data_IF_322965946431
#
_entry.id   IF_322965946431
#
_cell.length_a   1.000
_cell.length_b   1.000
_cell.length_c   1.000
_cell.angle_alpha   90.00
_cell.angle_beta   90.00
_cell.angle_gamma   90.00
#
_symmetry.space_group_name_H-M   'P 1'
#
loop_
_entity.id
_entity.type
_entity.pdbx_description
1 polymer ?
#
# COMPACT_ATOMS: atom_id res chain seq x y z
N UNK A 1 23.48 24.51 -16.58
CA UNK A 1 22.69 25.04 -15.68
C UNK A 1 22.70 23.43 -15.34
N UNK A 2 23.57 23.17 -13.94
CA UNK A 2 24.30 21.64 -13.58
C UNK A 2 22.70 21.09 -13.57
N UNK A 3 23.25 19.48 -13.83
CA UNK A 3 21.85 18.35 -14.45
C UNK A 3 21.70 18.45 -12.73
N UNK A 4 20.11 18.59 -12.18
CA UNK A 4 19.22 17.71 -11.45
C UNK A 4 19.76 16.10 -11.65
N UNK A 5 21.01 15.46 -10.96
CA UNK A 5 20.85 14.32 -11.02
C UNK A 5 19.15 13.87 -10.00
N UNK A 6 18.50 13.32 -10.70
CA UNK A 6 17.41 12.48 -9.87
C UNK A 6 17.93 11.69 -9.04
N UNK A 7 17.86 11.72 -7.85
CA UNK A 7 18.21 10.79 -6.65
C UNK A 7 17.50 9.01 -7.16
N UNK A 8 18.37 8.32 -7.20
CA UNK A 8 17.84 7.29 -7.30
C UNK A 8 17.31 6.83 -6.49
N UNK A 9 15.77 6.25 -6.25
CA UNK A 9 15.10 5.73 -5.27
C UNK A 9 15.76 5.37 -4.29
N UNK A 10 16.80 4.64 -4.42
CA UNK A 10 17.43 3.73 -3.96
C UNK A 10 18.13 4.92 -2.34
N UNK A 11 18.59 5.90 -2.57
CA UNK A 11 19.30 6.62 -1.96
C UNK A 11 17.77 7.32 -0.57
N UNK A 12 16.79 7.55 -1.85
CA UNK A 12 15.99 8.05 -0.29
C UNK A 12 15.29 6.58 0.32
N UNK A 13 15.34 5.64 0.21
CA UNK A 13 14.94 4.38 0.75
C UNK A 13 15.76 3.95 2.25
N UNK A 14 17.71 4.65 2.08
CA UNK A 14 18.56 4.10 3.06
C UNK A 14 18.38 5.29 4.18
N UNK A 15 18.05 6.47 3.89
CA UNK A 15 17.72 7.90 4.08
C UNK A 15 16.69 8.49 4.90
N UNK A 16 15.40 7.55 4.67
CA UNK A 16 14.47 8.00 5.05
C UNK A 16 14.69 8.30 6.67
N UNK A 17 14.46 9.65 7.03
CA UNK A 17 14.54 9.73 8.73
C UNK A 17 13.36 9.34 9.31
N UNK A 18 13.64 8.94 10.58
CA UNK A 18 12.13 9.07 11.44
C UNK A 18 11.66 10.14 11.92
N UNK A 19 10.19 10.13 11.49
CA UNK A 19 9.18 8.66 10.95
C UNK A 19 8.80 8.89 9.56
N UNK A 20 9.49 8.86 9.02
CA UNK A 20 8.77 8.85 7.47
C UNK A 20 8.09 7.38 7.25
N UNK A 21 7.13 7.23 6.76
CA UNK A 21 6.44 5.89 6.18
C UNK A 21 6.08 6.32 5.17
N UNK A 22 5.89 5.14 4.30
CA UNK A 22 5.75 5.37 2.55
C UNK A 22 4.01 4.38 2.44
N UNK A 23 3.35 5.48 1.79
CA UNK A 23 2.27 4.93 1.78
C UNK A 23 1.84 4.09 0.38
N UNK A 24 0.99 2.83 0.27
CA UNK A 24 1.10 2.43 -1.14
C UNK A 24 -0.29 1.98 -1.71
N UNK A 25 -1.03 2.34 -2.89
CA UNK A 25 -2.46 1.70 -2.94
C UNK A 25 -2.21 0.45 -3.76
N UNK A 26 -3.77 -0.02 -4.25
CA UNK A 26 -4.03 -0.91 -5.07
C UNK A 26 -3.31 -0.83 -6.14
N UNK A 27 -2.58 0.17 -6.75
CA UNK A 27 -1.83 -0.04 -7.81
C UNK A 27 -0.71 -1.13 -8.01
N UNK A 28 0.05 -1.57 -6.66
CA UNK A 28 0.83 -2.49 -6.54
C UNK A 28 0.83 -3.60 -6.89
N UNK A 29 -1.11 -3.91 -7.51
CA UNK A 29 -1.44 -5.40 -7.78
C UNK A 29 -0.96 -5.14 -9.60
N UNK A 30 -0.37 -4.55 -9.92
CA UNK A 30 0.05 -3.86 -11.84
C UNK A 30 1.51 -4.76 -11.89
N UNK A 31 1.82 -5.41 -12.80
CA UNK A 31 3.08 -5.96 -12.72
C UNK A 31 3.93 -4.71 -13.38
N UNK A 32 3.42 -3.88 -13.63
CA UNK A 32 3.71 -2.28 -14.26
C UNK A 32 4.53 -1.60 -13.24
N UNK A 33 3.66 -1.88 -12.39
CA UNK A 33 4.22 -1.04 -10.41
C UNK A 33 5.69 -1.87 -10.49
N UNK A 34 6.63 -1.96 -11.30
CA UNK A 34 8.17 -3.21 -10.88
C UNK A 34 8.85 -2.15 -9.85
N UNK A 35 8.88 -0.52 -9.70
CA UNK A 35 9.24 0.24 -9.16
C UNK A 35 9.25 0.13 -7.88
N UNK A 36 7.43 0.26 -7.16
CA UNK A 36 7.28 0.33 -6.35
C UNK A 36 6.91 -1.24 -5.85
N UNK A 37 6.55 -2.62 -6.47
CA UNK A 37 7.00 -3.67 -6.19
C UNK A 37 8.54 -4.15 -5.65
N UNK A 38 9.48 -3.54 -6.20
CA UNK A 38 11.03 -3.68 -5.55
C UNK A 38 10.88 -2.29 -4.34
N UNK A 39 10.53 -1.48 -4.27
CA UNK A 39 10.50 -0.80 -3.29
C UNK A 39 10.19 -1.67 -1.90
N UNK A 40 8.25 -2.34 -2.25
CA UNK A 40 7.47 -3.21 -0.90
C UNK A 40 8.69 -3.87 -0.47
N UNK A 41 9.41 -4.88 -1.27
CA UNK A 41 10.28 -5.37 -0.78
C UNK A 41 11.47 -5.50 -0.04
N UNK A 42 12.14 -3.92 -0.30
CA UNK A 42 13.24 -3.37 0.13
C UNK A 42 13.10 -3.24 1.93
N UNK A 43 11.95 -1.60 1.93
CA UNK A 43 11.51 -1.00 3.17
C UNK A 43 10.67 -1.96 4.04
N UNK A 44 11.37 -1.87 5.51
CA UNK A 44 10.77 -2.45 6.83
C UNK A 44 8.73 -2.33 6.58
N UNK A 45 8.82 -3.60 7.39
CA UNK A 45 7.46 -3.09 6.89
C UNK A 45 6.59 -2.40 7.91
N UNK A 46 7.00 -2.15 9.08
CA UNK A 46 6.85 -0.33 9.68
C UNK A 46 6.79 0.79 9.20
N UNK A 47 7.54 0.85 8.29
CA UNK A 47 7.26 1.79 7.05
C UNK A 47 6.78 1.60 5.77
N UNK A 48 5.51 1.07 6.21
CA UNK A 48 4.27 0.93 4.97
C UNK A 48 2.83 1.61 5.71
N UNK A 49 2.60 2.26 4.60
CA UNK A 49 0.95 2.92 4.84
C UNK A 49 0.66 1.97 3.89
N UNK A 50 -0.90 1.93 3.97
CA UNK A 50 -2.23 1.69 2.87
C UNK A 50 -3.11 2.70 2.60
N UNK A 51 -3.23 2.67 1.26
CA UNK A 51 -3.79 3.95 0.88
C UNK A 51 -5.02 3.66 -0.49
N UNK A 52 -6.12 4.20 -0.18
CA UNK A 52 -6.76 4.26 -1.39
C UNK A 52 -7.23 5.36 -2.14
N UNK A 53 -6.13 5.50 -2.73
CA UNK A 53 -6.35 6.92 -4.06
C UNK A 53 -7.62 6.84 -4.60
N UNK A 54 -9.04 7.14 -3.88
CA UNK A 54 -10.05 6.72 -4.39
C UNK A 54 -10.44 7.89 -5.06
N UNK A 55 -10.32 7.80 -6.65
CA UNK A 55 -11.07 7.90 -8.23
C UNK A 55 -10.61 7.27 -9.28
N UNK A 56 -9.20 6.61 -8.75
CA UNK A 56 -8.81 6.19 -10.82
C UNK A 56 -8.02 4.79 -10.40
N UNK A 57 -7.64 3.85 -9.40
CA UNK A 57 -6.62 2.94 -8.72
C UNK A 57 -7.75 1.51 -8.67
N UNK A 58 -8.49 0.86 -9.73
CA UNK A 58 -8.96 -0.33 -10.02
C UNK A 58 -7.49 -1.12 -10.21
N UNK A 59 -7.93 -2.64 -8.92
CA UNK A 59 -6.64 -3.49 -9.26
C UNK A 59 -6.97 -4.53 -10.72
N UNK A 60 -5.94 -4.95 -11.32
CA UNK A 60 -6.32 -5.67 -12.57
C UNK A 60 -7.03 -7.01 -12.53
N UNK A 61 -7.70 -7.30 -10.96
CA UNK A 61 -8.59 -8.15 -10.76
C UNK A 61 -9.61 -8.17 -10.62
N UNK A 62 -10.20 -7.04 -10.54
CA UNK A 62 -11.18 -6.25 -10.09
C UNK A 62 -11.41 -6.11 -11.63
N UNK A 63 -10.83 -5.32 -13.03
CA UNK A 63 -11.05 -5.16 -14.51
C UNK A 63 -11.72 -6.50 -14.99
N UNK A 64 -11.05 -7.99 -14.47
CA UNK A 64 -11.33 -9.26 -15.06
C UNK A 64 -12.90 -9.33 -14.75
N UNK A 65 -13.39 -8.90 -13.28
CA UNK A 65 -14.76 -9.96 -13.13
C UNK A 65 -15.60 -8.93 -13.60
N UNK A 66 -15.47 -7.22 -13.79
CA UNK A 66 -16.41 -6.06 -13.91
C UNK A 66 -16.61 -6.51 -15.60
N UNK A 67 -16.02 -7.30 -16.23
CA UNK A 67 -16.49 -8.09 -17.50
C UNK A 67 -17.50 -8.76 -17.63
N UNK A 68 -18.03 -9.38 -16.28
CA UNK A 68 -18.92 -10.32 -16.52
C UNK A 68 -20.08 -10.05 -15.14
N UNK A 69 -20.47 -8.33 -15.26
CA UNK A 69 -21.61 -8.24 -14.75
C UNK A 69 -21.75 -7.34 -13.93
N UNK A 70 -20.45 -6.69 -13.30
CA UNK A 70 -20.75 -5.82 -12.24
C UNK A 70 -20.24 -4.32 -12.85
N UNK A 71 -20.77 -3.56 -12.70
CA UNK A 71 -20.90 -1.61 -13.27
C UNK A 71 -20.27 -0.80 -12.53
N UNK A 72 -18.95 -1.26 -11.43
CA UNK A 72 -18.58 -0.49 -10.01
C UNK A 72 -17.39 -0.04 -10.89
N UNK A 73 -17.61 1.11 -11.53
CA UNK A 73 -16.17 1.95 -12.35
C UNK A 73 -15.51 2.84 -11.29
N UNK A 74 -15.66 2.56 -10.08
CA UNK A 74 -15.29 3.44 -8.92
C UNK A 74 -14.26 2.76 -7.90
N UNK A 75 -13.59 3.42 -7.47
CA UNK A 75 -12.57 2.66 -6.73
C UNK A 75 -12.92 2.76 -5.20
N UNK A 76 -13.40 1.44 -4.30
CA UNK A 76 -14.30 1.35 -3.64
C UNK A 76 -12.95 1.46 -1.90
N UNK A 77 -12.76 1.65 -0.97
CA UNK A 77 -12.44 1.81 0.19
C UNK A 77 -11.66 0.00 0.74
N UNK A 78 -12.61 -0.94 0.02
CA UNK A 78 -12.84 -2.31 0.57
C UNK A 78 -11.47 -2.98 -0.49
N UNK A 79 -11.03 -2.26 -1.19
CA UNK A 79 -9.75 -2.28 -2.79
C UNK A 79 -8.54 -2.35 -1.88
N UNK A 80 -8.42 -1.45 -0.52
CA UNK A 80 -7.43 -1.69 0.30
C UNK A 80 -6.80 -3.00 0.49
N UNK A 81 -7.18 -4.07 0.83
CA UNK A 81 -7.55 -5.42 1.05
C UNK A 81 -6.41 -6.04 -0.66
N UNK A 82 -6.51 -5.34 -1.18
CA UNK A 82 -6.11 -6.05 -2.37
C UNK A 82 -4.14 -5.46 -2.38
N UNK A 83 -4.14 -4.23 -1.58
CA UNK A 83 -3.25 -3.63 -1.69
C UNK A 83 -2.07 -4.70 -0.55
N UNK A 84 -3.09 -5.04 0.57
CA UNK A 84 -2.91 -5.48 1.84
C UNK A 84 -2.29 -7.44 1.34
N UNK A 85 -2.78 -7.24 0.68
CA UNK A 85 -2.34 -9.15 -0.46
C UNK A 85 -1.16 -8.92 -0.97
N UNK A 86 -1.12 -7.80 -2.03
CA UNK A 86 0.24 -8.29 -2.55
C UNK A 86 1.91 -7.46 -1.63
N UNK A 87 1.07 -6.69 -0.76
CA UNK A 87 2.34 -6.56 0.20
C UNK A 87 2.69 -8.09 0.50
N UNK A 88 1.75 -8.26 1.41
CA UNK A 88 1.89 -9.88 1.88
C UNK A 88 2.76 -10.97 0.75
N UNK A 89 2.48 -10.58 -0.29
CA UNK A 89 2.68 -11.56 -1.21
C UNK A 89 3.99 -11.40 -1.29
N UNK A 90 4.46 -9.80 -1.86
CA UNK A 90 6.02 -9.22 -1.85
C UNK A 90 6.49 -9.85 -0.90
N UNK A 91 6.13 -9.62 0.24
CA UNK A 91 6.94 -9.60 1.43
C UNK A 91 7.23 -11.27 1.97
N UNK A 92 6.85 -12.01 1.34
CA UNK A 92 6.84 -13.64 1.60
C UNK A 92 6.19 -13.55 3.17
N UNK A 93 5.23 -12.91 3.53
CA UNK A 93 4.56 -12.93 5.02
C UNK A 93 2.93 -13.45 4.69
N UNK A 94 2.89 -14.04 5.83
CA UNK A 94 1.08 -14.28 6.07
C UNK A 94 0.29 -12.96 6.56
N UNK A 95 -0.97 -12.96 5.51
CA UNK A 95 -1.99 -11.87 5.47
C UNK A 95 -2.26 -11.45 7.25
N UNK A 96 -2.68 -12.56 8.24
CA UNK A 96 -2.51 -12.36 9.44
C UNK A 96 -1.64 -11.93 10.00
N UNK A 97 -0.72 -11.71 9.64
CA UNK A 97 0.57 -10.61 10.55
C UNK A 97 0.88 -9.53 9.84
N UNK A 98 0.48 -9.27 8.40
CA UNK A 98 0.53 -8.21 7.79
C UNK A 98 -0.55 -6.80 8.08
N UNK A 99 -1.42 -7.39 8.09
CA UNK A 99 -3.02 -7.02 8.05
C UNK A 99 -2.87 -6.11 9.60
N UNK A 100 -2.39 -6.74 10.64
CA UNK A 100 -2.58 -6.19 12.02
C UNK A 100 -1.25 -5.07 11.91
N UNK A 101 -0.10 -5.50 11.29
CA UNK A 101 0.67 -4.70 12.06
C UNK A 101 0.87 -3.06 10.71
N UNK A 102 0.23 -3.38 9.54
CA UNK A 102 -0.05 -2.08 8.80
C UNK A 102 -1.05 -1.09 9.23
N UNK A 103 -2.02 -2.14 10.43
CA UNK A 103 -3.01 -1.23 11.18
C UNK A 103 -2.64 -0.33 12.36
N UNK A 104 -1.53 -1.21 13.01
CA UNK A 104 -0.50 -0.15 13.89
C UNK A 104 0.45 0.64 13.32
N UNK A 105 0.62 0.88 11.97
CA UNK A 105 1.33 1.84 11.47
C UNK A 105 0.47 2.59 10.86
N UNK A 106 -0.40 2.81 10.71
CA UNK A 106 -1.53 3.64 10.46
C UNK A 106 -2.08 4.44 11.54
N UNK A 107 -2.06 3.60 12.82
CA UNK A 107 -2.11 4.45 13.94
C UNK A 107 -0.97 5.04 14.65
N UNK A 108 0.09 4.74 14.56
CA UNK A 108 1.38 5.29 15.01
C UNK A 108 1.37 6.67 14.15
N UNK A 109 1.07 6.53 13.19
CA UNK A 109 1.19 7.87 12.37
C UNK A 109 0.42 8.94 12.71
N UNK A 110 -1.18 8.11 12.29
CA UNK A 110 -1.73 9.29 12.83
C UNK A 110 -2.51 9.56 14.34
N UNK A 111 -1.67 9.10 15.04
CA UNK A 111 -2.07 9.38 16.79
C UNK A 111 -3.30 8.65 16.93
N UNK A 112 -3.80 7.57 16.19
CA UNK A 112 -5.47 6.87 16.38
C UNK A 112 -5.09 6.25 17.48
N UNK A 113 -6.39 6.62 18.64
CA UNK A 113 -6.69 5.99 19.45
C UNK A 113 -7.19 4.82 18.93
N UNK A 114 -7.08 3.81 19.80
CA UNK A 114 -8.19 2.40 19.79
C UNK A 114 -9.17 2.61 19.84
N UNK A 115 -10.01 2.81 18.67
CA UNK A 115 -11.46 2.72 19.14
C UNK A 115 -11.81 1.48 19.40
N UNK A 116 -11.98 1.11 20.76
CA UNK A 116 -13.15 0.16 21.72
C UNK A 116 -14.15 -0.14 21.05
N UNK A 117 -13.70 -1.58 20.24
CA UNK A 117 -15.35 -1.64 20.14
C UNK A 117 -16.03 -2.65 21.02
N UNK A 118 -17.12 -1.59 21.29
CA UNK A 118 -18.22 -2.06 21.59
C UNK A 118 -19.12 -2.24 20.52
N UNK A 119 -18.57 -3.78 20.06
CA UNK A 119 -19.09 -4.45 19.51
C UNK A 119 -20.81 -4.60 19.89
N UNK A 120 -21.90 -4.21 19.63
CA UNK A 120 -23.49 -4.27 20.00
C UNK A 120 -23.53 -5.36 18.75
#
# INVERSE_FOLDING_TARGET
VPGFVKPSLFLCYFFLPPPLMLGFSALLAYSSASKARETVRKISLNGILVETDASYSLPSQVRKRALEGCTCQHSHSGLALHAVKEIAHLKSLLLSLVLPALQQNTRHMYDLQELSRKCC
#
